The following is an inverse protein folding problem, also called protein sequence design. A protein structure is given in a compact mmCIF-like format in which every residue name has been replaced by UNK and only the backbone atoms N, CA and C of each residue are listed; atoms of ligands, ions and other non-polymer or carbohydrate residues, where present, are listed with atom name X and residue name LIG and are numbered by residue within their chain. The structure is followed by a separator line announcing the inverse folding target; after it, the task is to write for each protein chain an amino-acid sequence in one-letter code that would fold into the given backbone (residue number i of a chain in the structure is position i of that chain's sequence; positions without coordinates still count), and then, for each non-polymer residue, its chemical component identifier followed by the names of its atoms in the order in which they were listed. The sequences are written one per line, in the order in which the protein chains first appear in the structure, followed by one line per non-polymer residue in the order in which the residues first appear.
data_IF_391254163204
#
_entry.id   IF_391254163204
#
_cell.length_a   1.000
_cell.length_b   1.000
_cell.length_c   1.000
_cell.angle_alpha   90.00
_cell.angle_beta   90.00
_cell.angle_gamma   90.00
#
_symmetry.space_group_name_H-M   'P 1'
#
loop_
_entity.id
_entity.type
_entity.pdbx_description
1 polymer ?
2 non-polymer ?
3 water ?
#
# COMPACT_ATOMS: atom_id res chain seq x y z
N UNK A 1 -12.31 8.46 -17.09
CA UNK A 1 -11.36 7.49 -16.52
C UNK A 1 -10.24 8.09 -17.38
N UNK A 2 -9.57 9.07 -16.78
CA UNK A 2 -8.46 9.79 -17.43
C UNK A 2 -7.50 8.76 -18.04
N UNK A 3 -6.66 9.28 -18.92
CA UNK A 3 -5.64 8.48 -19.62
C UNK A 3 -4.43 8.40 -18.69
N UNK A 4 -4.42 9.32 -17.74
CA UNK A 4 -3.35 9.41 -16.73
C UNK A 4 -3.93 9.63 -15.33
N UNK A 5 -3.40 8.86 -14.40
CA UNK A 5 -3.80 8.90 -12.99
C UNK A 5 -2.65 8.93 -11.98
N UNK A 6 -2.35 10.14 -11.52
CA UNK A 6 -1.30 10.39 -10.54
C UNK A 6 -1.98 11.09 -9.37
N UNK A 7 -1.83 10.48 -8.20
CA UNK A 7 -2.40 10.99 -6.95
C UNK A 7 -1.38 11.84 -6.17
N UNK A 8 -0.14 11.74 -6.62
CA UNK A 8 0.98 12.49 -6.03
C UNK A 8 0.68 13.97 -6.19
N UNK A 9 0.57 14.36 -7.45
CA UNK A 9 0.28 15.75 -7.83
C UNK A 9 -1.19 16.09 -7.55
N UNK A 10 -1.82 15.15 -6.85
CA UNK A 10 -3.23 15.26 -6.46
C UNK A 10 -3.34 15.60 -4.96
N UNK A 11 -2.19 15.50 -4.31
CA UNK A 11 -2.07 15.77 -2.87
C UNK A 11 -2.74 14.68 -2.03
N UNK A 12 -2.45 13.45 -2.43
CA UNK A 12 -2.97 12.25 -1.76
C UNK A 12 -1.99 11.33 -1.03
N UNK A 13 -0.77 11.34 -1.54
CA UNK A 13 0.34 10.55 -0.99
C UNK A 13 1.39 11.52 -0.44
N UNK A 14 1.97 11.11 0.68
CA UNK A 14 3.01 11.87 1.36
C UNK A 14 4.34 11.25 0.96
N UNK A 15 5.41 11.84 1.49
CA UNK A 15 6.79 11.39 1.25
C UNK A 15 6.85 9.87 1.41
N UNK A 16 7.95 9.32 0.92
CA UNK A 16 8.23 7.88 0.98
C UNK A 16 8.88 7.49 2.31
N UNK A 17 8.70 6.23 2.66
CA UNK A 17 9.25 5.64 3.88
C UNK A 17 9.83 4.24 3.68
N UNK A 18 10.48 3.77 4.73
CA UNK A 18 11.12 2.44 4.75
C UNK A 18 10.69 1.67 6.00
N UNK A 19 10.39 0.39 5.77
CA UNK A 19 9.98 -0.54 6.83
C UNK A 19 11.22 -0.98 7.60
N UNK A 20 12.34 -0.90 6.89
CA UNK A 20 13.66 -1.27 7.44
C UNK A 20 13.74 -2.79 7.48
N UNK A 21 14.54 -3.27 8.42
CA UNK A 21 14.75 -4.71 8.64
C UNK A 21 13.53 -5.33 9.34
N UNK A 22 12.38 -4.78 9.00
CA UNK A 22 11.09 -5.23 9.54
C UNK A 22 10.20 -5.66 8.36
N UNK A 23 9.78 -6.91 8.43
CA UNK A 23 8.92 -7.52 7.41
C UNK A 23 7.52 -7.03 7.78
N UNK A 24 7.27 -5.79 7.42
CA UNK A 24 5.98 -5.12 7.67
C UNK A 24 5.29 -4.26 6.61
N UNK A 25 5.72 -4.52 5.29
CA UNK A 25 5.11 -4.40 3.89
C UNK A 25 3.62 -3.84 4.17
N UNK A 26 2.93 -4.74 4.79
CA UNK A 26 1.47 -4.86 4.83
C UNK A 26 0.79 -3.67 5.52
N UNK A 27 1.36 -3.31 6.65
CA UNK A 27 0.89 -2.18 7.47
C UNK A 27 1.15 -0.81 6.85
N UNK A 28 2.22 -0.77 6.07
CA UNK A 28 2.66 0.44 5.36
C UNK A 28 1.76 0.68 4.15
N UNK A 29 1.50 -0.41 3.43
CA UNK A 29 0.66 -0.41 2.23
C UNK A 29 -0.72 0.14 2.63
N UNK A 30 -1.19 -0.35 3.77
CA UNK A 30 -2.49 0.05 4.34
C UNK A 30 -2.64 1.53 4.68
N UNK A 31 -1.70 2.00 5.48
CA UNK A 31 -1.65 3.40 5.94
C UNK A 31 -1.77 4.38 4.77
N UNK A 32 -1.27 3.93 3.62
CA UNK A 32 -1.30 4.70 2.38
C UNK A 32 -2.68 4.63 1.75
N UNK A 33 -3.27 3.44 1.88
CA UNK A 33 -4.61 3.15 1.36
C UNK A 33 -5.63 4.06 2.07
N UNK A 34 -5.79 3.77 3.35
CA UNK A 34 -6.70 4.51 4.22
C UNK A 34 -6.41 6.00 4.01
N UNK A 35 -5.14 6.34 4.16
CA UNK A 35 -4.64 7.70 3.98
C UNK A 35 -5.28 8.41 2.79
N UNK A 36 -5.05 7.83 1.62
CA UNK A 36 -5.58 8.34 0.35
C UNK A 36 -7.04 8.75 0.42
N UNK A 37 -7.86 7.77 0.76
CA UNK A 37 -9.31 7.93 0.89
C UNK A 37 -9.66 9.04 1.88
N UNK A 38 -8.94 9.03 2.99
CA UNK A 38 -9.09 10.02 4.07
C UNK A 38 -8.93 11.47 3.61
N UNK A 39 -8.12 11.63 2.59
CA UNK A 39 -7.83 12.94 1.99
C UNK A 39 -8.70 13.27 0.77
N UNK A 40 -9.26 12.22 0.21
CA UNK A 40 -10.15 12.32 -0.96
C UNK A 40 -11.52 12.98 -0.80
N UNK A 41 -11.99 12.96 0.44
CA UNK A 41 -13.27 13.55 0.81
C UNK A 41 -13.15 14.78 1.72
N UNK A 42 -12.48 14.56 2.84
CA UNK A 42 -12.23 15.61 3.84
C UNK A 42 -11.37 16.78 3.36
N UNK A 43 -10.40 16.44 2.53
CA UNK A 43 -9.47 17.40 1.94
C UNK A 43 -8.36 17.68 2.95
N UNK A 44 -8.03 16.64 3.70
CA UNK A 44 -6.98 16.68 4.73
C UNK A 44 -6.04 15.48 4.60
N UNK A 45 -4.83 15.78 4.15
CA UNK A 45 -3.77 14.79 3.96
C UNK A 45 -3.09 14.50 5.29
N UNK A 46 -3.00 13.20 5.59
CA UNK A 46 -2.37 12.69 6.80
C UNK A 46 -1.45 11.48 6.75
N UNK A 47 -0.53 11.46 7.71
CA UNK A 47 0.45 10.37 7.86
C UNK A 47 0.08 9.63 9.14
N UNK A 48 -0.45 8.43 8.94
CA UNK A 48 -0.87 7.56 10.04
C UNK A 48 0.24 6.55 10.35
N UNK A 49 0.18 6.04 11.57
CA UNK A 49 1.15 5.05 12.07
C UNK A 49 0.92 3.60 11.62
N UNK A 50 2.00 3.03 11.12
CA UNK A 50 2.02 1.64 10.63
C UNK A 50 2.50 0.80 11.82
N UNK A 51 3.34 1.43 12.62
CA UNK A 51 3.91 0.82 13.83
C UNK A 51 2.77 0.27 14.69
N UNK A 52 1.75 1.09 14.81
CA UNK A 52 0.54 0.75 15.59
C UNK A 52 -0.10 -0.52 15.05
N UNK A 53 -0.24 -0.53 13.73
CA UNK A 53 -0.83 -1.67 13.00
C UNK A 53 -0.08 -2.97 13.28
N UNK A 54 1.23 -2.80 13.48
CA UNK A 54 2.15 -3.91 13.78
C UNK A 54 1.92 -4.49 15.18
N UNK A 55 2.00 -3.60 16.15
CA UNK A 55 1.81 -3.93 17.57
C UNK A 55 0.40 -4.33 18.00
N UNK A 56 -0.57 -3.87 17.22
CA UNK A 56 -1.99 -4.16 17.45
C UNK A 56 -2.59 -5.37 16.75
N UNK A 57 -2.19 -5.54 15.50
CA UNK A 57 -2.64 -6.64 14.65
C UNK A 57 -1.85 -7.90 15.03
N UNK A 58 -2.54 -8.76 15.77
CA UNK A 58 -1.98 -10.04 16.24
C UNK A 58 -2.34 -11.12 15.23
N UNK A 59 -3.29 -10.77 14.38
CA UNK A 59 -3.78 -11.66 13.31
C UNK A 59 -2.68 -11.74 12.26
N UNK A 60 -1.93 -10.65 12.17
CA UNK A 60 -0.81 -10.53 11.23
C UNK A 60 0.36 -10.93 12.15
N UNK A 61 1.48 -11.18 11.51
CA UNK A 61 2.73 -11.57 12.19
C UNK A 61 3.78 -10.46 12.12
N UNK A 62 3.33 -9.27 12.50
CA UNK A 62 4.18 -8.07 12.52
C UNK A 62 5.45 -7.96 11.69
N UNK A 63 6.56 -7.85 12.40
CA UNK A 63 7.90 -7.74 11.81
C UNK A 63 8.30 -9.02 11.07
N UNK A 64 7.46 -9.38 10.10
CA UNK A 64 7.66 -10.56 9.26
C UNK A 64 6.43 -11.39 8.93
N UNK A 65 5.54 -10.77 8.16
CA UNK A 65 4.29 -11.39 7.72
C UNK A 65 3.07 -10.58 8.17
N UNK A 66 2.08 -10.55 7.30
CA UNK A 66 0.81 -9.85 7.54
C UNK A 66 -0.17 -9.86 6.36
N UNK A 67 -1.30 -9.22 6.61
CA UNK A 67 -2.39 -9.08 5.63
C UNK A 67 -2.88 -7.64 5.53
N UNK A 68 -2.45 -6.98 4.46
CA UNK A 68 -2.82 -5.59 4.17
C UNK A 68 -4.32 -5.43 4.35
N UNK A 69 -5.01 -6.56 4.27
CA UNK A 69 -6.47 -6.63 4.43
C UNK A 69 -6.84 -6.99 5.86
N UNK A 70 -5.96 -7.51 6.64
CA UNK A 70 -6.33 -7.16 8.24
C UNK A 70 -6.25 -5.72 8.75
N UNK A 71 -5.11 -5.10 8.45
CA UNK A 71 -4.84 -3.70 8.82
C UNK A 71 -6.04 -2.79 8.63
N UNK A 72 -6.44 -2.69 7.37
CA UNK A 72 -7.58 -1.86 6.96
C UNK A 72 -8.82 -2.20 7.81
N UNK A 73 -9.19 -3.46 7.74
CA UNK A 73 -10.34 -4.00 8.49
C UNK A 73 -10.23 -3.48 9.92
N UNK A 74 -9.05 -3.68 10.49
CA UNK A 74 -8.72 -3.25 11.85
C UNK A 74 -9.18 -1.81 12.08
N UNK A 75 -8.58 -0.93 11.30
CA UNK A 75 -8.87 0.51 11.34
C UNK A 75 -10.37 0.81 11.36
N UNK A 76 -11.04 0.33 10.32
CA UNK A 76 -12.49 0.49 10.16
C UNK A 76 -13.22 0.10 11.44
N UNK A 77 -12.79 -1.04 11.98
CA UNK A 77 -13.34 -1.60 13.22
C UNK A 77 -13.04 -0.70 14.42
N UNK A 78 -11.75 -0.46 14.61
CA UNK A 78 -11.25 0.37 15.70
C UNK A 78 -10.91 1.78 15.20
N UNK A 79 -9.72 1.88 14.63
CA UNK A 79 -9.20 3.14 14.06
C UNK A 79 -7.69 3.04 13.84
N UNK A 80 -7.08 4.21 13.77
CA UNK A 80 -5.63 4.36 13.58
C UNK A 80 -5.18 5.78 13.92
N UNK A 81 -4.01 5.85 14.52
CA UNK A 81 -3.39 7.12 14.93
C UNK A 81 -2.45 7.73 13.88
N UNK A 82 -1.98 8.92 14.21
CA UNK A 82 -1.06 9.68 13.36
C UNK A 82 0.26 8.90 13.48
N UNK A 83 1.19 9.29 12.64
CA UNK A 83 2.54 8.69 12.59
C UNK A 83 3.47 9.56 13.44
N UNK A 84 2.84 10.36 14.29
CA UNK A 84 3.55 11.26 15.21
C UNK A 84 3.25 10.77 16.63
N UNK A 85 1.99 10.40 16.81
CA UNK A 85 1.49 9.88 18.09
C UNK A 85 1.64 8.36 18.09
N UNK A 86 2.41 7.89 17.11
CA UNK A 86 2.70 6.47 16.93
C UNK A 86 3.69 6.18 15.80
N UNK A 87 4.71 7.01 15.75
CA UNK A 87 5.79 6.91 14.75
C UNK A 87 6.24 5.45 14.64
N UNK A 88 6.85 5.16 13.51
CA UNK A 88 7.37 3.83 13.19
C UNK A 88 8.76 3.70 13.83
N UNK A 89 8.99 2.53 14.40
CA UNK A 89 10.27 2.20 15.06
C UNK A 89 10.94 1.06 14.31
N UNK A 90 10.11 0.11 13.90
CA UNK A 90 10.55 -1.07 13.15
C UNK A 90 10.44 -2.44 13.81
N UNK A 91 10.09 -2.41 15.09
CA UNK A 91 9.91 -3.61 15.91
C UNK A 91 8.50 -3.69 16.49
N UNK A 92 7.91 -4.87 16.30
CA UNK A 92 6.56 -5.17 16.79
C UNK A 92 6.63 -5.17 18.32
N UNK A 93 5.57 -4.66 18.91
CA UNK A 93 5.42 -4.58 20.37
C UNK A 93 3.97 -4.52 20.85
N UNK A 94 3.84 -4.13 22.11
CA UNK A 94 2.54 -4.00 22.78
C UNK A 94 1.70 -2.90 22.13
N UNK A 95 0.42 -3.21 21.96
CA UNK A 95 -0.57 -2.30 21.37
C UNK A 95 -0.59 -1.09 22.30
N UNK A 96 -0.50 0.07 21.69
CA UNK A 96 -0.52 1.36 22.39
C UNK A 96 -1.79 2.13 22.06
N UNK A 97 -2.48 1.63 21.05
CA UNK A 97 -3.74 2.21 20.57
C UNK A 97 -4.48 2.85 21.75
N UNK A 98 -5.05 1.98 22.57
CA UNK A 98 -5.79 2.38 23.77
C UNK A 98 -5.06 3.36 24.69
N UNK A 99 -3.83 2.98 25.02
CA UNK A 99 -2.95 3.78 25.88
C UNK A 99 -2.65 5.15 25.27
N UNK A 100 -2.55 5.15 23.95
CA UNK A 100 -2.28 6.36 23.17
C UNK A 100 -3.38 7.40 23.30
N UNK A 101 -4.59 6.88 23.49
CA UNK A 101 -5.80 7.70 23.66
C UNK A 101 -6.72 7.64 22.45
N UNK A 102 -7.58 8.65 22.37
CA UNK A 102 -8.55 8.80 21.29
C UNK A 102 -7.85 8.57 19.94
N UNK A 103 -8.59 7.94 19.04
CA UNK A 103 -8.12 7.63 17.69
C UNK A 103 -8.21 8.98 16.97
N UNK A 104 -7.59 9.00 15.80
CA UNK A 104 -7.57 10.18 14.93
C UNK A 104 -8.21 9.95 13.57
N UNK A 105 -8.05 8.72 13.09
CA UNK A 105 -8.60 8.27 11.81
C UNK A 105 -9.27 6.93 12.02
N UNK A 106 -10.41 6.79 11.36
CA UNK A 106 -11.23 5.56 11.41
C UNK A 106 -12.16 5.54 10.19
N UNK A 107 -11.95 4.52 9.37
CA UNK A 107 -12.74 4.30 8.15
C UNK A 107 -14.13 3.75 8.45
N UNK A 108 -14.84 3.46 7.36
CA UNK A 108 -16.19 2.91 7.41
C UNK A 108 -16.45 1.64 6.59
N UNK A 109 -15.42 0.83 6.51
CA UNK A 109 -15.45 -0.45 5.78
C UNK A 109 -14.25 -0.73 4.87
N UNK A 110 -14.18 -1.99 4.45
CA UNK A 110 -13.12 -2.48 3.56
C UNK A 110 -13.72 -3.40 2.50
N UNK A 111 -13.25 -3.22 1.29
CA UNK A 111 -13.68 -4.01 0.12
C UNK A 111 -12.43 -4.39 -0.68
N UNK A 112 -12.56 -5.52 -1.37
CA UNK A 112 -11.50 -6.07 -2.22
C UNK A 112 -11.89 -6.00 -3.70
N UNK A 113 -10.87 -5.79 -4.52
CA UNK A 113 -11.02 -5.71 -5.97
C UNK A 113 -10.85 -7.13 -6.52
N UNK A 114 -11.73 -7.45 -7.45
CA UNK A 114 -11.75 -8.75 -8.13
C UNK A 114 -10.36 -9.04 -8.70
N UNK A 115 -9.70 -10.00 -8.08
CA UNK A 115 -8.36 -10.43 -8.47
C UNK A 115 -8.33 -10.65 -9.99
N UNK A 116 -7.11 -10.69 -10.51
CA UNK A 116 -6.84 -10.89 -11.94
C UNK A 116 -7.71 -10.18 -12.98
N UNK A 117 -7.68 -8.86 -12.89
CA UNK A 117 -8.42 -7.97 -13.80
C UNK A 117 -7.83 -6.58 -13.64
N UNK A 118 -7.04 -6.21 -14.65
CA UNK A 118 -6.38 -4.91 -14.71
C UNK A 118 -7.46 -3.82 -14.78
N UNK A 119 -8.37 -4.03 -15.71
CA UNK A 119 -9.50 -3.11 -15.93
C UNK A 119 -10.12 -2.70 -14.60
N UNK A 120 -10.24 -3.69 -13.73
CA UNK A 120 -10.80 -3.51 -12.38
C UNK A 120 -9.90 -2.78 -11.39
N UNK A 121 -8.62 -3.11 -11.46
CA UNK A 121 -7.59 -2.52 -10.61
C UNK A 121 -7.58 -1.01 -10.82
N UNK A 122 -7.40 -0.63 -12.07
CA UNK A 122 -7.36 0.77 -12.49
C UNK A 122 -8.52 1.62 -11.95
N UNK A 123 -9.72 1.19 -12.29
CA UNK A 123 -10.96 1.84 -11.87
C UNK A 123 -10.88 2.29 -10.42
N UNK A 124 -10.65 1.32 -9.55
CA UNK A 124 -10.53 1.53 -8.10
C UNK A 124 -9.37 2.47 -7.76
N UNK A 125 -8.29 2.29 -8.51
CA UNK A 125 -7.07 3.09 -8.36
C UNK A 125 -7.36 4.50 -8.87
N UNK A 126 -8.45 4.59 -9.62
CA UNK A 126 -8.90 5.85 -10.21
C UNK A 126 -9.81 6.62 -9.23
N UNK A 127 -10.53 5.84 -8.45
CA UNK A 127 -11.46 6.37 -7.43
C UNK A 127 -10.75 6.58 -6.10
N UNK A 128 -9.61 5.91 -5.99
CA UNK A 128 -8.75 5.97 -4.80
C UNK A 128 -7.71 4.86 -4.84
N UNK A 129 -6.53 5.20 -4.37
CA UNK A 129 -5.38 4.28 -4.30
C UNK A 129 -5.84 2.96 -3.70
N UNK A 130 -4.98 1.97 -3.86
CA UNK A 130 -5.21 0.60 -3.35
C UNK A 130 -3.93 -0.13 -2.95
N UNK A 131 -4.12 -1.09 -2.07
CA UNK A 131 -3.02 -1.93 -1.55
C UNK A 131 -3.01 -3.15 -2.48
N UNK A 132 -1.84 -3.40 -3.03
CA UNK A 132 -1.61 -4.52 -3.95
C UNK A 132 -0.33 -5.27 -3.58
N UNK A 133 -0.33 -6.56 -3.92
CA UNK A 133 0.80 -7.46 -3.68
C UNK A 133 1.53 -7.80 -4.97
N UNK A 134 2.57 -8.60 -4.81
CA UNK A 134 3.41 -9.06 -5.93
C UNK A 134 4.69 -9.78 -5.50
N UNK A 135 5.46 -10.17 -6.51
CA UNK A 135 6.73 -10.87 -6.32
C UNK A 135 7.87 -9.85 -6.25
N UNK A 136 8.47 -9.80 -5.07
CA UNK A 136 9.58 -8.89 -4.77
C UNK A 136 10.85 -9.68 -4.45
N UNK A 137 10.62 -10.88 -3.93
CA UNK A 137 11.70 -11.82 -3.56
C UNK A 137 12.56 -11.76 -4.82
N UNK A 138 12.04 -11.02 -5.80
CA UNK A 138 12.71 -10.82 -7.09
C UNK A 138 14.14 -10.36 -6.84
N UNK A 139 15.00 -10.72 -7.78
CA UNK A 139 16.43 -10.38 -7.74
C UNK A 139 16.66 -9.24 -8.74
N UNK A 140 15.61 -8.93 -9.47
CA UNK A 140 15.60 -7.86 -10.48
C UNK A 140 14.87 -6.63 -9.95
N UNK A 141 13.70 -6.91 -9.39
CA UNK A 141 12.83 -5.88 -8.80
C UNK A 141 13.57 -5.29 -7.60
N UNK A 142 14.48 -6.10 -7.08
CA UNK A 142 15.31 -5.74 -5.93
C UNK A 142 16.40 -4.73 -6.31
N UNK A 143 16.82 -4.84 -7.57
CA UNK A 143 17.85 -3.97 -8.14
C UNK A 143 17.38 -2.74 -8.93
N UNK A 144 16.09 -2.76 -9.25
CA UNK A 144 15.44 -1.66 -9.99
C UNK A 144 15.86 -0.32 -9.39
N UNK A 145 16.52 0.46 -10.24
CA UNK A 145 17.00 1.80 -9.89
C UNK A 145 16.46 2.73 -10.96
N UNK A 146 15.21 2.49 -11.32
CA UNK A 146 14.49 3.27 -12.33
C UNK A 146 14.27 2.52 -13.64
N UNK A 147 13.04 2.61 -14.12
CA UNK A 147 12.60 1.97 -15.37
C UNK A 147 11.19 1.39 -15.36
N UNK A 148 10.92 0.62 -16.40
CA UNK A 148 9.63 -0.05 -16.59
C UNK A 148 9.93 -1.55 -16.49
N UNK A 149 9.60 -2.11 -15.34
CA UNK A 149 9.79 -3.52 -15.05
C UNK A 149 8.84 -4.42 -15.84
N UNK A 150 9.45 -5.36 -16.55
CA UNK A 150 8.73 -6.34 -17.37
C UNK A 150 9.13 -7.73 -16.85
N UNK A 151 10.31 -7.75 -16.25
CA UNK A 151 10.88 -8.97 -15.67
C UNK A 151 12.42 -8.93 -15.74
N UNK A 152 12.85 -10.09 -15.78
CA UNK A 152 11.89 -11.21 -15.47
C UNK A 152 11.48 -11.25 -14.00
N UNK A 153 10.38 -11.94 -13.75
CA UNK A 153 9.81 -12.11 -12.40
C UNK A 153 8.80 -13.25 -12.47
N UNK A 154 8.32 -13.64 -11.30
CA UNK A 154 7.33 -14.71 -11.14
C UNK A 154 5.90 -14.48 -10.64
N UNK A 155 5.24 -15.59 -10.35
CA UNK A 155 3.85 -15.59 -9.84
C UNK A 155 3.72 -15.98 -8.37
N UNK A 156 4.86 -15.91 -7.68
CA UNK A 156 4.95 -16.24 -6.25
C UNK A 156 4.87 -14.94 -5.43
N UNK A 157 3.64 -14.47 -5.27
CA UNK A 157 3.34 -13.24 -4.51
C UNK A 157 3.80 -13.39 -3.06
N UNK A 158 4.41 -12.33 -2.57
CA UNK A 158 4.92 -12.24 -1.19
C UNK A 158 5.41 -10.94 -0.55
N UNK A 159 5.04 -9.84 -1.20
CA UNK A 159 5.40 -8.49 -0.75
C UNK A 159 4.22 -7.60 -1.16
N UNK A 160 3.86 -6.72 -0.24
CA UNK A 160 2.76 -5.76 -0.42
C UNK A 160 3.31 -4.34 -0.57
N UNK A 161 2.71 -3.62 -1.52
CA UNK A 161 3.08 -2.23 -1.81
C UNK A 161 1.78 -1.50 -2.12
N UNK A 162 1.93 -0.39 -2.83
CA UNK A 162 0.80 0.47 -3.24
C UNK A 162 0.87 1.12 -4.63
N UNK A 163 -0.29 1.15 -5.27
CA UNK A 163 -0.45 1.74 -6.61
C UNK A 163 -1.00 3.15 -6.37
N UNK A 164 -0.28 4.11 -6.94
CA UNK A 164 -0.63 5.54 -6.85
C UNK A 164 -0.62 6.21 -8.22
N UNK A 165 -1.14 5.48 -9.19
CA UNK A 165 -1.24 5.94 -10.59
C UNK A 165 -0.91 4.91 -11.66
N UNK A 166 -1.35 5.22 -12.88
CA UNK A 166 -1.13 4.37 -14.06
C UNK A 166 -1.19 5.24 -15.32
N UNK A 167 -0.68 4.66 -16.40
CA UNK A 167 -0.64 5.31 -17.73
C UNK A 167 -1.14 4.28 -18.74
N UNK A 168 -1.27 4.75 -19.97
CA UNK A 168 -1.73 3.92 -21.10
C UNK A 168 -0.97 2.59 -21.08
N UNK A 169 0.24 2.65 -20.54
CA UNK A 169 1.13 1.50 -20.42
C UNK A 169 1.95 1.06 -19.19
N UNK A 170 2.11 2.02 -18.28
CA UNK A 170 2.85 1.81 -17.03
C UNK A 170 1.96 2.06 -15.80
N UNK A 171 2.13 1.17 -14.83
CA UNK A 171 1.39 1.23 -13.56
C UNK A 171 2.43 1.71 -12.54
N UNK A 172 1.99 2.70 -11.76
CA UNK A 172 2.83 3.31 -10.71
C UNK A 172 2.61 2.69 -9.32
N UNK A 173 3.73 2.31 -8.73
CA UNK A 173 3.76 1.70 -7.38
C UNK A 173 4.70 2.29 -6.34
N UNK A 174 4.14 2.50 -5.15
CA UNK A 174 4.86 3.07 -4.01
C UNK A 174 5.38 1.86 -3.21
N UNK A 175 6.70 1.81 -3.10
CA UNK A 175 7.41 0.74 -2.36
C UNK A 175 7.71 1.16 -0.92
N UNK A 176 7.69 0.15 -0.05
CA UNK A 176 7.97 0.32 1.39
C UNK A 176 9.45 0.28 1.78
N UNK A 177 10.28 0.56 0.78
CA UNK A 177 11.74 0.58 0.94
C UNK A 177 12.04 2.09 0.90
N UNK A 178 13.32 2.39 1.09
CA UNK A 178 13.83 3.77 1.08
C UNK A 178 13.70 4.35 -0.34
N UNK A 179 13.95 5.65 -0.43
CA UNK A 179 13.90 6.40 -1.68
C UNK A 179 15.22 6.13 -2.40
N UNK A 180 15.89 5.09 -1.94
CA UNK A 180 17.18 4.65 -2.49
C UNK A 180 16.93 3.38 -3.30
N UNK A 181 15.71 3.29 -3.81
CA UNK A 181 15.26 2.16 -4.63
C UNK A 181 14.35 2.66 -5.75
N UNK A 182 14.43 1.94 -6.87
CA UNK A 182 13.63 2.23 -8.07
C UNK A 182 13.92 3.69 -8.47
N UNK A 183 12.83 4.42 -8.68
CA UNK A 183 12.87 5.85 -9.05
C UNK A 183 12.39 6.73 -7.90
N UNK A 184 13.24 6.82 -6.88
CA UNK A 184 12.98 7.63 -5.69
C UNK A 184 11.93 7.02 -4.75
N UNK A 185 11.97 5.70 -4.67
CA UNK A 185 11.06 4.91 -3.81
C UNK A 185 9.85 4.50 -4.65
N UNK A 186 9.87 4.96 -5.90
CA UNK A 186 8.81 4.68 -6.88
C UNK A 186 9.33 3.72 -7.97
N UNK A 187 8.39 2.94 -8.50
CA UNK A 187 8.67 1.97 -9.56
C UNK A 187 7.47 1.83 -10.50
N UNK A 188 7.78 1.85 -11.79
CA UNK A 188 6.77 1.72 -12.86
C UNK A 188 6.89 0.34 -13.49
N UNK A 189 5.78 -0.39 -13.41
CA UNK A 189 5.67 -1.75 -13.96
C UNK A 189 4.80 -1.48 -15.19
N UNK A 190 4.85 -2.43 -16.11
CA UNK A 190 4.08 -2.39 -17.36
C UNK A 190 2.78 -3.20 -17.32
N UNK A 191 1.75 -2.58 -17.86
CA UNK A 191 0.40 -3.18 -17.94
C UNK A 191 0.14 -3.46 -19.42
N UNK A 192 -1.01 -4.08 -19.67
CA UNK A 192 -1.47 -4.43 -21.02
C UNK A 192 -0.37 -5.26 -21.70
N UNK A 193 -0.45 -6.56 -21.47
CA UNK A 193 0.50 -7.54 -22.03
C UNK A 193 -0.19 -8.88 -22.26
N UNK A 194 -1.25 -9.09 -21.50
CA UNK A 194 -2.06 -10.32 -21.57
C UNK A 194 -1.98 -11.08 -20.24
N UNK A 195 -0.82 -10.94 -19.61
CA UNK A 195 -0.53 -11.56 -18.32
C UNK A 195 -1.65 -11.20 -17.33
N UNK A 196 -2.60 -12.11 -17.23
CA UNK A 196 -3.77 -11.97 -16.34
C UNK A 196 -3.31 -11.77 -14.89
N UNK A 197 -2.47 -12.70 -14.45
CA UNK A 197 -1.91 -12.70 -13.09
C UNK A 197 -1.33 -11.29 -12.92
N UNK A 198 -0.65 -10.85 -13.97
CA UNK A 198 -0.01 -9.52 -14.02
C UNK A 198 1.43 -9.84 -13.62
N UNK A 199 2.35 -9.20 -14.33
CA UNK A 199 3.79 -9.35 -14.10
C UNK A 199 4.05 -9.18 -12.60
N UNK A 200 4.76 -10.14 -12.05
CA UNK A 200 5.14 -10.18 -10.63
C UNK A 200 3.96 -10.49 -9.71
N UNK A 201 2.86 -10.86 -10.35
CA UNK A 201 1.61 -11.23 -9.66
C UNK A 201 0.98 -10.04 -8.93
N UNK A 202 1.02 -8.91 -9.61
CA UNK A 202 0.46 -7.64 -9.10
C UNK A 202 -1.06 -7.55 -9.16
N UNK A 203 -1.66 -8.59 -9.74
CA UNK A 203 -3.11 -8.72 -9.88
C UNK A 203 -3.81 -9.80 -9.06
N UNK A 204 -3.02 -10.40 -8.16
CA UNK A 204 -3.49 -11.47 -7.27
C UNK A 204 -4.61 -11.09 -6.30
N UNK A 205 -4.25 -10.22 -5.36
CA UNK A 205 -5.18 -9.71 -4.33
C UNK A 205 -4.94 -8.28 -3.83
N UNK A 206 -5.87 -7.41 -4.23
CA UNK A 206 -5.83 -5.99 -3.86
C UNK A 206 -7.01 -5.51 -3.00
N UNK A 207 -6.76 -4.42 -2.30
CA UNK A 207 -7.75 -3.78 -1.41
C UNK A 207 -7.95 -2.35 -0.92
N UNK A 208 -9.07 -2.16 -0.22
CA UNK A 208 -9.46 -0.87 0.36
C UNK A 208 -10.68 -0.53 1.21
N UNK A 209 -10.42 0.21 2.27
CA UNK A 209 -11.45 0.66 3.22
C UNK A 209 -12.65 1.21 2.43
N UNK A 210 -13.42 2.03 3.13
CA UNK A 210 -14.62 2.68 2.57
C UNK A 210 -14.67 3.93 3.45
N UNK A 211 -15.32 4.95 2.91
CA UNK A 211 -15.50 6.25 3.58
C UNK A 211 -16.76 6.94 3.05
N UNK A 212 -17.50 7.51 3.99
CA UNK A 212 -18.74 8.24 3.71
C UNK A 212 -18.49 9.75 3.72
#
# INVERSE_FOLDING_TARGET
IPEYVDWRQKGAVTPVKNQGSCGSCWAFSAVVTIEGIIKIRTGNLNQYSEQELLDCDRRSYGCNGGYPWSALQLVAQYGIHYRNTYPYEGVQRYCRSREKGPYAAKTDGVRQVQPYNQGALLYSIANQPVSVVLQAAGKDFQLYRGGIFVGPCGNKVDHAVAAVGYGPNYILIKNSWGTGWGENGYIRIKRGTGNSYGVCGLYTSSFYPVKN
#
